data_IF_255955273427
#
_entry.id   IF_255955273427
#
_cell.length_a   1.000
_cell.length_b   1.000
_cell.length_c   1.000
_cell.angle_alpha   90.00
_cell.angle_beta   90.00
_cell.angle_gamma   90.00
#
_symmetry.space_group_name_H-M   'P 1'
#
loop_
_entity.id
_entity.type
_entity.pdbx_description
1 polymer ?
#
# COMPACT_ATOMS: atom_id res chain seq x y z
N UNK A 1 -51.14 33.74 -4.51
CA UNK A 1 -50.50 34.30 -3.45
C UNK A 1 -48.89 33.50 -3.36
N UNK A 2 -47.97 34.51 -3.78
CA UNK A 2 -47.00 33.95 -3.68
C UNK A 2 -46.17 33.54 -2.38
N UNK A 3 -45.62 32.36 -1.84
CA UNK A 3 -45.28 32.19 -0.98
C UNK A 3 -43.67 31.77 -0.91
N UNK A 4 -42.44 32.96 -0.12
CA UNK A 4 -41.68 33.45 0.10
C UNK A 4 -40.88 31.86 0.54
N UNK A 5 -40.01 30.75 0.26
CA UNK A 5 -39.60 30.22 0.76
C UNK A 5 -38.16 30.72 1.03
N UNK A 6 -37.86 31.37 2.58
CA UNK A 6 -36.82 31.55 2.92
C UNK A 6 -36.11 30.15 3.66
N UNK A 7 -34.60 30.42 3.90
CA UNK A 7 -33.96 29.07 4.44
C UNK A 7 -33.09 28.05 3.78
N UNK A 8 -33.53 28.04 2.22
CA UNK A 8 -33.35 27.23 1.23
C UNK A 8 -31.98 27.41 0.96
N UNK A 9 -31.26 28.60 1.12
CA UNK A 9 -29.99 28.34 0.87
C UNK A 9 -29.03 27.84 2.08
N UNK A 10 -29.88 28.16 3.03
CA UNK A 10 -29.20 27.94 4.48
C UNK A 10 -29.21 26.40 4.40
N UNK A 11 -30.13 25.40 4.23
CA UNK A 11 -30.33 24.35 3.46
C UNK A 11 -29.45 23.68 2.96
N UNK A 12 -29.43 24.45 1.40
CA UNK A 12 -28.00 24.10 0.58
C UNK A 12 -26.40 24.10 1.20
N UNK A 13 -26.13 25.07 2.18
CA UNK A 13 -25.32 25.16 2.75
C UNK A 13 -24.74 24.03 3.52
N UNK A 14 -25.53 23.68 4.09
CA UNK A 14 -25.84 22.65 5.21
C UNK A 14 -25.38 21.28 4.58
N UNK A 15 -26.57 20.72 3.66
CA UNK A 15 -26.10 19.95 2.56
C UNK A 15 -24.61 19.72 1.82
N UNK A 16 -24.29 20.64 1.64
CA UNK A 16 -22.87 20.82 0.92
C UNK A 16 -21.47 20.69 2.43
N UNK A 17 -22.19 21.09 3.41
CA UNK A 17 -20.96 21.13 4.71
C UNK A 17 -21.22 19.44 4.28
N UNK A 18 -22.54 19.14 5.00
CA UNK A 18 -22.52 17.11 5.04
C UNK A 18 -21.61 15.98 4.34
N UNK A 19 -22.02 17.09 3.05
CA UNK A 19 -20.85 15.89 1.40
C UNK A 19 -19.43 15.89 1.50
N UNK A 20 -19.19 17.24 2.41
CA UNK A 20 -17.71 17.59 2.56
C UNK A 20 -17.34 16.71 4.04
N UNK A 21 -18.18 16.94 4.56
CA UNK A 21 -17.65 16.15 5.79
C UNK A 21 -18.04 14.57 6.15
N UNK A 22 -18.56 14.10 5.02
CA UNK A 22 -19.27 12.50 4.23
C UNK A 22 -18.07 11.33 3.67
N UNK A 23 -17.37 12.77 2.62
CA UNK A 23 -16.76 12.76 1.38
C UNK A 23 -14.86 12.30 2.07
N UNK A 24 -14.84 13.48 3.08
CA UNK A 24 -13.14 13.46 3.96
C UNK A 24 -13.61 12.33 4.98
N UNK A 25 -14.70 12.00 5.41
CA UNK A 25 -14.94 10.50 6.26
C UNK A 25 -14.59 9.35 5.24
N UNK A 26 -15.07 9.65 4.29
CA UNK A 26 -14.48 8.24 3.45
C UNK A 26 -13.49 7.84 3.06
N UNK A 27 -12.79 9.08 2.56
CA UNK A 27 -11.39 8.89 2.16
C UNK A 27 -10.38 8.33 2.98
N UNK A 28 -10.62 8.59 4.39
CA UNK A 28 -9.86 8.28 5.54
C UNK A 28 -10.16 6.35 5.89
N UNK A 29 -11.31 6.46 5.16
CA UNK A 29 -11.95 4.84 5.35
C UNK A 29 -11.33 3.85 4.24
N UNK A 30 -11.31 4.69 3.54
CA UNK A 30 -10.50 4.11 2.37
C UNK A 30 -9.24 3.99 2.59
N UNK A 31 -8.52 4.87 2.94
CA UNK A 31 -7.10 5.29 3.37
C UNK A 31 -6.90 3.82 4.13
N UNK A 32 -7.50 3.86 5.53
CA UNK A 32 -6.76 3.08 6.64
C UNK A 32 -7.84 1.50 6.22
N UNK A 33 -8.53 1.24 5.50
CA UNK A 33 -8.81 -0.16 4.82
C UNK A 33 -7.60 -0.58 3.63
N UNK A 34 -7.02 0.36 2.93
CA UNK A 34 -6.32 0.07 1.99
C UNK A 34 -5.08 -0.54 2.81
N UNK A 35 -4.35 0.88 4.01
CA UNK A 35 -3.44 0.71 4.22
C UNK A 35 -2.99 -0.97 5.50
N UNK A 36 -4.46 -0.89 5.52
CA UNK A 36 -4.57 -2.26 6.89
C UNK A 36 -4.79 -3.67 5.78
N UNK A 37 -4.83 -3.90 4.51
CA UNK A 37 -4.63 -4.58 3.59
C UNK A 37 -3.40 -5.05 3.30
N UNK A 38 -2.74 -3.63 3.04
CA UNK A 38 -1.39 -3.81 2.49
C UNK A 38 -0.17 -4.44 3.63
N UNK A 39 -0.65 -3.60 4.92
CA UNK A 39 0.30 -4.83 5.72
C UNK A 39 -0.01 -5.96 6.39
N UNK A 40 -1.39 -6.42 6.04
CA UNK A 40 -1.26 -8.12 6.31
C UNK A 40 -1.24 -8.31 4.50
N UNK A 41 -1.52 -8.20 3.70
CA UNK A 41 -0.26 -8.69 2.56
C UNK A 41 0.97 -9.11 2.67
N UNK A 42 1.66 -7.94 2.89
CA UNK A 42 3.21 -8.04 3.51
C UNK A 42 3.51 -9.07 4.61
N UNK A 43 2.77 -9.52 5.56
CA UNK A 43 2.55 -10.13 6.55
C UNK A 43 3.04 -11.17 5.92
N UNK A 44 2.06 -11.48 4.78
CA UNK A 44 2.02 -12.97 4.56
C UNK A 44 3.02 -13.32 3.10
N UNK A 45 3.35 -12.36 2.95
CA UNK A 45 4.29 -11.95 1.42
C UNK A 45 5.83 -12.13 1.69
N UNK A 46 5.97 -11.82 3.19
CA UNK A 46 7.66 -11.68 4.00
C UNK A 46 8.19 -13.28 4.46
N UNK A 47 7.27 -14.35 4.59
CA UNK A 47 8.21 -15.60 4.48
C UNK A 47 8.50 -16.41 2.91
N UNK A 48 8.03 -15.46 1.88
CA UNK A 48 8.12 -16.20 0.89
C UNK A 48 9.46 -15.56 -0.04
N UNK A 49 9.99 -14.51 0.42
CA UNK A 49 10.87 -13.68 0.53
C UNK A 49 12.13 -14.20 0.45
N UNK A 50 13.84 -14.64 -0.14
CA UNK A 50 14.30 -15.04 -0.14
C UNK A 50 15.50 -14.86 1.14
N UNK A 51 16.19 -14.82 2.17
CA UNK A 51 16.56 -14.03 3.25
C UNK A 51 18.62 -15.27 3.35
N UNK A 52 19.50 -13.98 3.06
CA UNK A 52 20.74 -14.75 3.08
C UNK A 52 21.20 -15.16 4.31
N UNK A 53 21.73 -16.49 4.26
CA UNK A 53 21.99 -16.78 5.24
C UNK A 53 22.90 -15.91 6.43
N UNK A 54 23.85 -15.65 6.08
CA UNK A 54 24.64 -14.42 6.53
C UNK A 54 24.92 -13.02 6.33
N UNK A 55 25.70 -11.88 6.44
CA UNK A 55 25.64 -10.76 5.74
C UNK A 55 27.03 -10.43 5.18
N UNK A 56 27.27 -9.68 4.06
CA UNK A 56 28.35 -9.69 3.33
C UNK A 56 28.43 -8.28 3.79
N UNK A 57 29.80 -8.14 2.61
CA UNK A 57 30.68 -6.86 2.79
C UNK A 57 29.54 -6.09 1.96
N UNK A 58 28.96 -6.48 0.68
CA UNK A 58 28.05 -5.47 -0.12
C UNK A 58 26.41 -5.78 0.39
N UNK A 59 26.43 -6.66 1.11
CA UNK A 59 24.42 -7.04 1.27
C UNK A 59 24.33 -7.46 2.72
N UNK A 60 23.22 -6.46 3.31
CA UNK A 60 22.79 -6.47 4.50
C UNK A 60 21.71 -8.23 4.56
N UNK A 61 22.32 -9.10 5.49
CA UNK A 61 20.87 -10.14 5.67
C UNK A 61 19.36 -9.47 5.72
N UNK A 62 18.39 -10.12 5.31
CA UNK A 62 17.35 -9.78 5.07
C UNK A 62 17.00 -8.38 4.34
N UNK A 63 17.93 -7.82 3.72
CA UNK A 63 17.54 -6.37 3.15
C UNK A 63 16.41 -6.15 2.60
N UNK A 64 15.97 -7.72 1.35
CA UNK A 64 15.24 -7.24 0.53
C UNK A 64 13.52 -7.60 1.54
N UNK A 65 13.45 -8.53 2.10
CA UNK A 65 12.35 -8.89 3.41
C UNK A 65 12.01 -7.61 4.12
N UNK A 66 12.73 -6.43 5.16
CA UNK A 66 13.05 -5.20 5.52
C UNK A 66 12.58 -4.47 4.36
N UNK A 67 12.93 -4.35 3.39
CA UNK A 67 12.38 -3.34 2.33
C UNK A 67 11.21 -3.77 1.18
N UNK A 68 10.65 -4.44 1.84
CA UNK A 68 9.26 -5.11 1.71
C UNK A 68 8.34 -4.01 1.96
N UNK A 69 7.91 -3.06 0.75
CA UNK A 69 7.41 -1.43 1.24
C UNK A 69 5.77 -1.40 0.38
N UNK A 70 4.91 -0.67 1.02
CA UNK A 70 3.23 -0.54 0.32
C UNK A 70 3.31 0.98 0.34
N UNK A 71 2.99 1.70 -0.67
CA UNK A 71 2.33 2.91 -1.25
C UNK A 71 0.85 2.96 -1.42
N UNK A 72 0.16 3.91 -0.60
CA UNK A 72 -1.76 4.27 -1.37
C UNK A 72 -1.73 5.84 -1.79
N UNK A 73 -2.43 5.33 -3.19
CA UNK A 73 -2.69 6.52 -3.47
C UNK A 73 -4.15 6.60 -3.37
N UNK A 74 -4.96 7.83 -3.40
CA UNK A 74 -5.90 8.03 -3.30
C UNK A 74 -6.45 9.17 -4.27
N UNK A 75 -7.68 8.32 -5.09
CA UNK A 75 -8.08 9.54 -6.49
C UNK A 75 -8.63 10.84 -5.95
N UNK A 76 -8.26 11.91 -6.89
CA UNK A 76 -8.56 13.21 -6.31
C UNK A 76 -10.23 13.33 -5.85
N UNK A 77 -10.91 12.83 -6.73
CA UNK A 77 -12.40 12.32 -6.04
C UNK A 77 -12.62 12.06 -5.02
N UNK A 78 -11.97 11.55 -3.99
CA UNK A 78 -11.49 11.08 -2.70
C UNK A 78 -12.53 9.44 -2.92
N UNK A 79 -13.21 8.93 -3.21
CA UNK A 79 -14.14 7.72 -4.03
C UNK A 79 -13.61 6.51 -4.03
N UNK A 80 -12.30 6.63 -4.90
CA UNK A 80 -11.18 5.45 -4.86
C UNK A 80 -9.72 5.52 -4.56
N UNK A 81 -9.65 4.12 -4.26
CA UNK A 81 -8.13 4.11 -4.20
C UNK A 81 -7.21 2.68 -4.71
N UNK A 82 -5.75 2.78 -4.70
CA UNK A 82 -5.38 2.13 -4.67
C UNK A 82 -3.68 1.65 -3.73
N UNK A 83 -3.30 0.80 -3.46
CA UNK A 83 -2.12 0.32 -3.15
C UNK A 83 -0.89 -0.40 -3.30
N UNK A 84 0.25 0.36 -4.01
CA UNK A 84 1.24 -0.80 -4.46
C UNK A 84 2.22 -1.46 -3.21
N UNK A 85 2.05 -2.98 -3.67
CA UNK A 85 3.25 -3.11 -2.78
C UNK A 85 4.48 -3.62 -3.44
N UNK A 86 5.77 -3.21 -3.16
CA UNK A 86 7.25 -3.21 -3.71
C UNK A 86 8.42 -2.84 -2.72
N UNK A 87 9.60 -3.77 -3.48
CA UNK A 87 10.83 -3.29 -2.90
C UNK A 87 11.10 -2.07 -2.96
N UNK A 88 11.70 -1.16 -2.18
CA UNK A 88 11.99 -0.20 -2.25
C UNK A 88 12.86 0.18 -1.28
N UNK A 89 13.81 1.41 -1.49
CA UNK A 89 14.80 1.30 -0.23
C UNK A 89 14.12 2.30 0.81
N UNK A 90 14.55 2.08 2.29
CA UNK A 90 14.00 3.05 3.14
C UNK A 90 14.53 4.55 3.01
N UNK A 91 13.61 5.31 3.70
CA UNK A 91 13.48 6.80 3.45
C UNK A 91 13.61 7.50 2.06
N UNK A 92 13.11 6.92 1.46
CA UNK A 92 12.39 7.70 0.30
C UNK A 92 13.81 7.89 -1.12
N UNK A 93 14.64 7.44 -0.10
CA UNK A 93 15.98 7.27 -1.31
C UNK A 93 15.86 6.48 -2.60
N UNK A 94 16.97 6.80 -3.38
CA UNK A 94 16.61 6.01 -4.46
C UNK A 94 17.49 4.59 -4.28
N UNK A 95 16.57 3.66 -5.19
CA UNK A 95 17.61 2.45 -5.16
C UNK A 95 19.03 2.48 -6.02
N UNK A 96 19.96 1.99 -6.20
CA UNK A 96 20.73 2.03 -7.05
C UNK A 96 20.66 1.62 -8.16
N UNK A 97 21.15 1.68 -9.66
CA UNK A 97 21.15 1.00 -11.07
C UNK A 97 22.00 0.40 -11.07
N UNK A 98 21.43 -0.90 -12.35
CA UNK A 98 22.08 -2.09 -12.36
C UNK A 98 23.80 -1.47 -12.74
N UNK A 99 24.74 -1.99 -12.41
CA UNK A 99 25.95 -1.15 -12.83
C UNK A 99 26.74 -0.12 -12.01
N UNK A 100 25.73 0.32 -11.36
CA UNK A 100 26.42 1.36 -10.22
C UNK A 100 27.02 0.26 -9.03
N UNK A 101 28.31 0.88 -8.83
CA UNK A 101 28.78 -0.64 -7.37
C UNK A 101 28.48 0.87 -5.95
N UNK A 102 27.61 0.27 -5.80
CA UNK A 102 26.66 0.94 -4.11
C UNK A 102 27.19 -0.04 -3.53
N UNK A 103 28.14 0.61 -2.24
CA UNK A 103 28.75 0.12 -0.93
C UNK A 103 27.87 -0.02 0.16
N UNK A 104 26.74 0.33 0.34
CA UNK A 104 25.20 0.31 0.50
C UNK A 104 24.56 -0.60 0.93
N UNK A 105 25.08 -1.86 2.03
CA UNK A 105 24.66 -2.85 2.47
C UNK A 105 22.97 -3.32 2.78
N UNK A 106 22.16 -1.38 2.70
CA UNK A 106 20.97 -1.96 2.94
C UNK A 106 19.94 -1.66 1.54
N UNK A 107 20.87 -1.06 0.48
CA UNK A 107 19.96 -1.37 -1.13
C UNK A 107 19.59 -2.75 -1.47
N UNK A 108 18.06 -2.41 -1.84
CA UNK A 108 17.65 -3.91 -1.81
C UNK A 108 17.66 -4.08 -3.57
N UNK A 109 18.64 -3.15 -4.28
CA UNK A 109 18.76 -3.25 -5.62
C UNK A 109 18.63 -4.49 -5.95
N UNK A 110 19.11 -5.80 -6.75
CA UNK A 110 19.14 -6.78 -6.12
C UNK A 110 17.90 -7.98 -6.76
N UNK A 111 16.93 -6.97 -5.51
CA UNK A 111 15.62 -7.98 -5.61
C UNK A 111 15.01 -8.76 -6.88
N UNK A 112 14.88 -7.82 -8.15
CA UNK A 112 14.51 -8.23 -9.28
C UNK A 112 15.59 -9.51 -10.03
N UNK A 113 16.86 -9.70 -9.03
CA UNK A 113 17.51 -10.83 -9.51
C UNK A 113 17.06 -12.30 -8.71
N UNK A 114 16.51 -11.82 -7.59
CA UNK A 114 16.02 -13.14 -6.88
C UNK A 114 15.01 -13.22 -7.21
N UNK A 115 14.47 -12.33 -7.37
CA UNK A 115 12.34 -13.09 -7.86
C UNK A 115 12.79 -13.59 -9.33
N UNK A 116 13.24 -13.04 -10.81
CA UNK A 116 13.13 -13.30 -11.50
C UNK A 116 14.12 -14.32 -12.34
N UNK A 117 15.54 -14.18 -11.68
CA UNK A 117 16.16 -15.10 -12.07
C UNK A 117 17.13 -14.27 -12.97
N UNK A 118 18.65 -14.80 -13.31
CA UNK A 118 19.93 -14.69 -14.11
C UNK A 118 19.86 -15.80 -14.93
N UNK A 119 20.89 -15.32 -15.79
CA UNK A 119 21.36 -16.62 -16.39
C UNK A 119 22.07 -17.81 -15.78
N UNK A 120 22.67 -17.14 -15.00
CA UNK A 120 23.08 -18.41 -13.52
C UNK A 120 22.52 -19.26 -13.17
N UNK A 121 21.02 -18.41 -12.67
CA UNK A 121 20.54 -18.76 -11.15
C UNK A 121 18.83 -18.93 -11.44
N UNK A 122 17.93 -19.71 -10.90
CA UNK A 122 16.66 -19.92 -11.44
C UNK A 122 15.80 -18.78 -10.89
N UNK A 123 15.12 -18.33 -10.83
CA UNK A 123 14.16 -16.93 -10.30
C UNK A 123 13.28 -17.58 -8.74
N UNK A 124 13.07 -17.45 -7.83
CA UNK A 124 12.72 -17.51 -6.80
C UNK A 124 10.99 -17.37 -6.71
N UNK A 125 10.78 -16.78 -7.98
CA UNK A 125 8.90 -15.40 -8.33
C UNK A 125 8.60 -15.77 -6.57
N UNK A 126 9.37 -15.07 -5.74
CA UNK A 126 8.79 -14.77 -4.50
C UNK A 126 7.69 -13.92 -4.50
N UNK A 127 7.66 -12.66 -5.61
CA UNK A 127 6.72 -11.75 -5.25
C UNK A 127 5.29 -12.45 -5.94
N UNK A 128 5.16 -13.21 -6.88
CA UNK A 128 3.99 -13.85 -7.43
C UNK A 128 3.46 -15.14 -6.64
N UNK A 129 4.14 -16.06 -5.90
CA UNK A 129 3.96 -16.65 -4.94
C UNK A 129 3.42 -15.89 -4.08
N UNK A 130 4.02 -14.49 -3.47
CA UNK A 130 3.80 -14.13 -2.29
C UNK A 130 2.22 -13.43 -2.02
N UNK A 131 2.20 -12.79 -3.49
CA UNK A 131 1.14 -11.94 -4.19
C UNK A 131 -0.18 -12.97 -4.00
N UNK A 132 -0.02 -14.27 -4.79
CA UNK A 132 -1.48 -15.22 -5.09
C UNK A 132 -2.10 -15.74 -3.26
N UNK A 133 -0.74 -15.71 -2.53
CA UNK A 133 -1.15 -16.46 -1.20
C UNK A 133 -1.37 -15.34 -0.16
N UNK A 134 -1.46 -13.72 -0.57
CA UNK A 134 -1.92 -12.53 0.06
C UNK A 134 -3.38 -12.42 -0.15
N UNK A 135 -3.69 -12.69 -1.80
CA UNK A 135 -5.07 -11.58 -2.27
C UNK A 135 -6.11 -11.88 -1.40
N UNK A 136 -6.62 -13.11 -1.07
CA UNK A 136 -8.14 -13.01 -0.58
C UNK A 136 -7.90 -12.95 0.55
N UNK A 137 -6.93 -12.76 1.78
CA UNK A 137 -7.14 -12.72 3.06
C UNK A 137 -6.81 -10.81 3.05
N UNK A 138 -5.68 -10.29 1.90
CA UNK A 138 -5.89 -9.18 1.88
C UNK A 138 -7.16 -8.39 1.59
N UNK A 139 -7.75 -8.94 0.36
CA UNK A 139 -9.12 -8.29 -0.02
C UNK A 139 -10.53 -8.30 0.90
N UNK A 140 -9.93 -9.73 1.77
CA UNK A 140 -10.86 -9.65 3.06
C UNK A 140 -10.67 -8.54 4.09
N UNK A 141 -9.36 -8.28 4.66
CA UNK A 141 -8.77 -7.20 5.54
C UNK A 141 -9.46 -5.63 5.03
N UNK A 142 -9.25 -5.09 3.81
CA UNK A 142 -9.57 -4.18 3.43
C UNK A 142 -11.31 -3.82 3.11
N UNK A 143 -12.17 -5.29 2.69
CA UNK A 143 -13.43 -4.90 3.07
C UNK A 143 -13.92 -4.60 4.51
N UNK A 144 -13.73 -5.89 5.32
CA UNK A 144 -14.00 -5.71 6.96
C UNK A 144 -13.29 -4.27 7.29
N UNK A 145 -12.55 -3.62 7.09
CA UNK A 145 -12.12 -2.48 7.65
C UNK A 145 -12.36 -1.39 6.85
N UNK A 146 -13.15 -1.53 6.11
CA UNK A 146 -13.80 -0.42 5.06
C UNK A 146 -15.56 -0.09 5.81
N UNK A 147 -15.69 -1.31 6.14
CA UNK A 147 -17.27 -1.30 6.46
C UNK A 147 -17.27 -1.16 8.15
N UNK A 148 -15.94 -1.06 8.95
CA UNK A 148 -16.10 -1.10 10.19
C UNK A 148 -15.75 0.84 10.29
N UNK A 149 -14.84 1.38 9.24
CA UNK A 149 -14.91 2.97 9.51
C UNK A 149 -16.31 3.74 8.61
N UNK A 150 -16.73 3.12 7.39
CA UNK A 150 -18.37 3.33 7.06
C UNK A 150 -19.32 3.54 8.18
N UNK A 151 -19.42 2.62 9.10
CA UNK A 151 -20.44 2.27 10.32
C UNK A 151 -20.13 3.39 11.15
N UNK A 152 -19.07 4.07 11.21
CA UNK A 152 -18.71 5.09 12.40
C UNK A 152 -19.05 6.06 11.50
N UNK A 153 -19.37 6.07 10.39
CA UNK A 153 -19.58 7.61 9.58
C UNK A 153 -20.67 7.51 9.47
N UNK A 154 -21.67 7.02 8.94
CA UNK A 154 -22.92 6.69 9.25
C UNK A 154 -23.92 7.29 10.29
N UNK A 155 -23.41 6.97 11.38
CA UNK A 155 -23.84 7.51 13.29
C UNK A 155 -23.84 9.09 12.74
#
# INVERSE_FOLDING_TARGET
MSAKITGLKELQQALKKKEKEIQSKAKKAIRKSLNAGAKEAKGIMKPYIPVLGSSTNFRQKGTVKNNLRHRTHIARDGLSGSTIIRIRRAGGKRMARVGENTRDRTDPFYWFMLDRGTSKMTGTHFFDKGAKAAEERALRTVANTFEKEMKDVIK
#
